data_IF_987890118124
#
_entry.id   IF_987890118124
#
_cell.length_a   1.000
_cell.length_b   1.000
_cell.length_c   1.000
_cell.angle_alpha   90.00
_cell.angle_beta   90.00
_cell.angle_gamma   90.00
#
_symmetry.space_group_name_H-M   'P 1'
#
loop_
_entity.id
_entity.type
_entity.pdbx_description
1 polymer ?
#
# COMPACT_ATOMS: atom_id res chain seq x y z
N UNK A 1 -10.82 35.82 -29.11
CA UNK A 1 -9.97 34.62 -28.97
C UNK A 1 -11.06 33.44 -28.38
N UNK A 2 -11.97 32.63 -29.04
CA UNK A 2 -12.45 31.61 -28.37
C UNK A 2 -11.83 30.31 -27.50
N UNK A 3 -12.67 29.65 -26.57
CA UNK A 3 -12.25 28.80 -25.63
C UNK A 3 -11.49 27.96 -26.37
N UNK A 4 -11.89 27.62 -27.64
CA UNK A 4 -11.61 26.63 -28.46
C UNK A 4 -10.41 26.51 -28.91
N UNK A 5 -9.51 27.52 -28.95
CA UNK A 5 -8.12 28.23 -29.74
C UNK A 5 -7.13 27.81 -28.61
N UNK A 6 -7.36 27.70 -27.14
CA UNK A 6 -6.85 27.66 -25.57
C UNK A 6 -6.13 25.91 -26.04
N UNK A 7 -7.52 25.14 -26.37
CA UNK A 7 -7.49 23.84 -26.35
C UNK A 7 -7.11 22.98 -27.54
N UNK A 8 -6.85 23.81 -28.72
CA UNK A 8 -5.66 23.24 -29.74
C UNK A 8 -4.16 23.46 -29.32
N UNK A 9 -3.76 24.62 -28.42
CA UNK A 9 -2.80 24.89 -28.61
C UNK A 9 -2.00 24.12 -27.26
N UNK A 10 -2.61 23.22 -26.35
CA UNK A 10 -2.56 22.02 -25.66
C UNK A 10 -1.98 20.46 -26.08
N UNK A 11 -2.74 20.74 -26.86
CA UNK A 11 -3.07 18.96 -28.21
C UNK A 11 -1.43 19.26 -29.00
N UNK A 12 -0.69 19.89 -29.58
CA UNK A 12 0.29 19.82 -30.53
C UNK A 12 1.57 19.75 -29.90
N UNK A 13 1.66 19.76 -28.56
CA UNK A 13 3.04 19.08 -27.62
C UNK A 13 2.94 17.49 -27.44
N UNK A 14 1.74 17.13 -27.83
CA UNK A 14 1.71 16.05 -27.56
C UNK A 14 1.13 14.75 -28.51
N UNK A 15 1.81 14.96 -30.01
CA UNK A 15 1.64 13.96 -30.75
C UNK A 15 2.92 12.93 -30.73
N UNK A 16 2.63 12.61 -29.67
CA UNK A 16 3.27 11.48 -29.40
C UNK A 16 2.85 10.24 -29.75
N UNK A 17 2.79 9.69 -30.88
CA UNK A 17 2.10 7.80 -30.93
C UNK A 17 2.84 7.22 -30.23
N UNK A 18 2.95 7.64 -29.16
CA UNK A 18 2.44 6.60 -27.62
C UNK A 18 1.29 5.09 -27.66
N UNK A 19 2.20 4.08 -27.91
CA UNK A 19 0.87 3.06 -27.77
C UNK A 19 0.70 2.99 -26.33
N UNK A 20 -0.43 3.87 -26.01
CA UNK A 20 -1.14 3.62 -24.97
C UNK A 20 -1.53 2.73 -24.67
N UNK A 21 -0.99 1.83 -23.24
CA UNK A 21 -1.39 0.61 -23.18
C UNK A 21 -3.41 1.01 -22.62
N UNK A 22 -3.85 0.37 -23.08
CA UNK A 22 -5.44 0.41 -23.14
C UNK A 22 -6.08 0.28 -22.10
N UNK A 23 -7.02 1.03 -21.51
CA UNK A 23 -7.54 1.62 -20.43
C UNK A 23 -8.00 0.04 -19.31
N UNK A 24 -8.17 -0.63 -20.21
CA UNK A 24 -8.76 -2.08 -19.58
C UNK A 24 -7.37 -3.06 -18.81
N UNK A 25 -6.60 -3.45 -19.99
CA UNK A 25 -5.02 -3.85 -19.58
C UNK A 25 -4.38 -3.08 -18.27
N UNK A 26 -4.74 -1.78 -18.35
CA UNK A 26 -3.91 -1.14 -17.36
C UNK A 26 -4.75 -1.09 -15.56
N UNK A 27 -6.06 -1.05 -15.66
CA UNK A 27 -6.74 -1.62 -14.72
C UNK A 27 -5.92 -2.88 -13.87
N UNK A 28 -6.31 -3.47 -15.15
CA UNK A 28 -6.24 -4.97 -14.82
C UNK A 28 -4.66 -4.98 -13.93
N UNK A 29 -3.79 -4.68 -14.61
CA UNK A 29 -2.15 -4.70 -13.80
C UNK A 29 -2.32 -3.76 -12.31
N UNK A 30 -3.16 -2.75 -12.36
CA UNK A 30 -2.95 -1.77 -11.23
C UNK A 30 -3.70 -3.49 -10.09
N UNK A 31 -4.87 -3.94 -10.45
CA UNK A 31 -5.53 -4.75 -9.62
C UNK A 31 -4.55 -6.09 -9.29
N UNK A 32 -3.77 -6.55 -10.11
CA UNK A 32 -3.40 -7.30 -9.73
C UNK A 32 -2.06 -7.07 -8.90
N UNK A 33 -1.43 -5.86 -9.52
CA UNK A 33 -0.11 -5.73 -8.76
C UNK A 33 -0.91 -5.15 -7.04
N UNK A 34 -1.96 -4.15 -6.73
CA UNK A 34 -2.57 -4.54 -5.36
C UNK A 34 -2.94 -5.82 -4.60
N UNK A 35 -3.18 -6.67 -5.24
CA UNK A 35 -3.31 -7.98 -4.85
C UNK A 35 -1.83 -8.64 -4.58
N UNK A 36 -1.19 -8.54 -5.53
CA UNK A 36 0.59 -9.04 -5.47
C UNK A 36 1.03 -8.53 -4.29
N UNK A 37 0.97 -7.55 -3.90
CA UNK A 37 1.59 -6.18 -2.69
C UNK A 37 1.33 -6.81 -1.28
N UNK A 38 -0.64 -6.99 -1.67
CA UNK A 38 -1.24 -7.44 -0.40
C UNK A 38 -0.55 -8.90 0.22
N UNK A 39 0.06 -9.40 -0.93
CA UNK A 39 0.17 -11.03 -0.59
C UNK A 39 1.85 -11.11 0.26
N UNK A 40 2.34 -10.16 -0.85
CA UNK A 40 3.78 -10.12 -0.92
C UNK A 40 4.11 -9.13 1.19
N UNK A 41 3.13 -8.03 1.28
CA UNK A 41 3.30 -7.69 2.57
C UNK A 41 3.02 -8.56 3.37
N UNK A 42 2.27 -9.23 3.19
CA UNK A 42 1.66 -10.70 4.28
C UNK A 42 2.70 -11.87 4.75
N UNK A 43 3.11 -12.00 3.47
CA UNK A 43 4.46 -13.10 3.45
C UNK A 43 5.74 -12.47 4.28
N UNK A 44 6.18 -10.84 3.60
CA UNK A 44 7.06 -10.11 4.86
C UNK A 44 6.99 -9.98 6.06
N UNK A 45 5.68 -9.67 6.10
CA UNK A 45 4.83 -9.70 7.57
C UNK A 45 5.48 -10.70 8.37
N UNK A 46 4.96 -11.85 8.22
CA UNK A 46 4.54 -13.63 8.66
C UNK A 46 6.16 -13.87 8.67
N UNK A 47 6.96 -13.97 7.56
CA UNK A 47 8.15 -14.63 7.34
C UNK A 47 9.01 -13.94 7.71
N UNK A 48 9.68 -12.89 7.55
CA UNK A 48 10.82 -11.95 7.59
C UNK A 48 10.25 -11.11 9.19
N UNK A 49 9.32 -10.37 8.79
CA UNK A 49 9.28 -9.36 10.05
C UNK A 49 9.23 -10.29 11.28
N UNK A 50 8.35 -11.33 11.35
CA UNK A 50 8.68 -12.06 12.55
C UNK A 50 9.46 -13.59 12.10
N UNK A 51 10.21 -13.08 11.77
CA UNK A 51 11.74 -14.06 11.47
C UNK A 51 12.93 -13.54 11.72
N UNK A 52 13.88 -13.33 10.59
CA UNK A 52 15.30 -12.91 10.65
C UNK A 52 15.20 -11.37 10.88
N UNK A 53 14.22 -10.82 10.89
CA UNK A 53 13.99 -9.06 10.35
C UNK A 53 13.25 -8.39 11.71
N UNK A 54 13.03 -9.25 12.87
CA UNK A 54 12.09 -9.01 14.33
C UNK A 54 12.89 -7.94 14.60
N UNK A 55 13.94 -7.51 14.79
CA UNK A 55 14.63 -6.37 15.36
C UNK A 55 13.89 -5.47 14.68
N UNK A 56 13.97 -5.19 13.45
CA UNK A 56 13.13 -4.19 12.86
C UNK A 56 11.90 -4.00 13.37
N UNK A 57 11.02 -5.00 13.47
CA UNK A 57 9.00 -5.21 13.51
C UNK A 57 9.32 -5.50 14.90
N UNK A 58 10.14 -5.54 15.91
CA UNK A 58 9.60 -5.16 17.21
C UNK A 58 9.63 -3.91 17.94
N UNK A 59 9.97 -2.81 17.97
CA UNK A 59 9.53 -1.09 17.99
C UNK A 59 7.99 -1.66 17.80
N UNK A 60 7.41 -1.95 16.54
CA UNK A 60 6.10 -1.99 15.93
C UNK A 60 5.16 -2.21 17.01
N UNK A 61 5.72 -3.43 17.38
CA UNK A 61 5.12 -4.01 18.89
C UNK A 61 4.68 -3.67 19.99
N UNK A 62 5.91 -3.24 20.32
CA UNK A 62 6.14 -2.56 21.70
C UNK A 62 5.65 -0.61 21.43
N UNK A 63 5.03 -0.45 22.56
CA UNK A 63 4.57 0.98 22.30
C UNK A 63 6.62 1.98 22.69
N UNK A 64 6.65 2.27 21.40
CA UNK A 64 7.51 3.66 21.42
C UNK A 64 7.41 4.75 21.49
N UNK A 65 8.12 6.02 22.42
CA UNK A 65 7.74 7.25 21.71
C UNK A 65 8.06 7.44 20.92
N UNK A 66 9.09 6.73 19.69
CA UNK A 66 9.10 6.96 18.64
C UNK A 66 7.86 7.63 17.49
N UNK A 67 7.97 8.91 16.60
CA UNK A 67 6.69 8.71 15.55
C UNK A 67 7.46 7.96 14.19
N UNK A 68 8.29 7.82 13.95
CA UNK A 68 9.32 6.85 12.97
C UNK A 68 9.76 5.42 13.83
N UNK A 69 9.23 4.54 12.67
CA UNK A 69 9.70 2.93 13.19
C UNK A 69 10.61 2.59 11.97
N UNK A 70 11.84 1.34 12.45
CA UNK A 70 12.26 0.77 11.76
C UNK A 70 11.54 0.03 10.46
N UNK A 71 10.21 -0.41 10.61
CA UNK A 71 9.29 -0.84 10.10
C UNK A 71 9.28 0.37 8.80
N UNK A 72 9.09 1.47 8.94
CA UNK A 72 8.92 2.59 7.70
C UNK A 72 10.10 2.81 6.81
N UNK A 73 11.23 1.65 6.94
CA UNK A 73 12.18 1.64 5.93
C UNK A 73 11.44 1.11 4.97
N UNK A 74 11.08 -0.23 5.05
CA UNK A 74 10.01 -1.11 4.05
C UNK A 74 9.01 0.02 2.87
N UNK A 75 8.57 1.11 3.75
CA UNK A 75 7.56 2.15 2.97
C UNK A 75 8.25 2.39 1.96
N UNK A 76 9.79 3.08 2.71
CA UNK A 76 10.61 3.98 1.51
C UNK A 76 11.05 2.98 0.61
N UNK A 77 11.29 2.05 0.84
CA UNK A 77 12.02 0.84 -0.07
C UNK A 77 11.13 0.80 -1.10
N UNK A 78 9.63 0.70 -0.99
CA UNK A 78 9.07 0.06 -1.88
C UNK A 78 8.53 1.75 -2.65
N UNK A 79 8.43 2.52 -2.19
CA UNK A 79 8.02 4.00 -2.47
C UNK A 79 9.25 4.59 -3.83
N UNK A 80 10.26 4.39 -3.53
CA UNK A 80 11.49 4.34 -4.39
C UNK A 80 11.44 3.49 -5.26
N UNK A 81 11.24 2.18 -4.99
CA UNK A 81 10.87 1.11 -6.46
C UNK A 81 9.87 1.40 -7.10
N UNK A 82 8.71 1.74 -6.64
CA UNK A 82 7.12 2.31 -6.99
C UNK A 82 7.53 3.73 -7.95
N UNK A 83 8.65 4.84 -7.68
CA UNK A 83 9.05 5.95 -7.99
C UNK A 83 9.85 5.90 -9.46
N UNK A 84 10.93 4.55 -9.17
CA UNK A 84 12.42 3.69 -9.98
C UNK A 84 10.91 3.73 -11.51
N UNK A 85 10.43 2.50 -11.16
CA UNK A 85 8.89 1.96 -12.33
C UNK A 85 8.51 3.11 -12.88
N UNK A 86 7.56 4.27 -12.78
CA UNK A 86 6.92 5.06 -12.83
C UNK A 86 8.02 5.83 -13.72
N UNK A 87 9.22 6.21 -13.83
CA UNK A 87 10.16 7.23 -14.22
C UNK A 87 11.02 6.19 -15.35
N UNK A 88 11.25 5.35 -15.15
CA UNK A 88 11.37 4.35 -16.41
C UNK A 88 10.62 3.96 -17.89
N UNK A 89 9.44 4.24 -17.66
CA UNK A 89 8.83 4.43 -18.62
C UNK A 89 7.91 4.95 -18.38
N UNK A 90 8.06 6.21 -17.58
CA UNK A 90 7.48 7.69 -17.93
C UNK A 90 6.81 8.33 -19.14
N UNK A 91 7.37 7.78 -20.91
CA UNK A 91 7.39 8.37 -21.45
C UNK A 91 6.00 7.49 -22.27
N UNK A 92 6.04 6.30 -21.91
CA UNK A 92 5.16 4.92 -22.88
C UNK A 92 4.05 4.69 -21.84
N UNK A 93 3.92 4.94 -20.44
CA UNK A 93 2.71 4.58 -20.00
C UNK A 93 2.75 3.16 -19.98
N UNK A 94 3.50 2.67 -19.61
CA UNK A 94 3.62 1.01 -20.21
C UNK A 94 3.29 -0.03 -18.93
N UNK A 95 3.78 -1.03 -18.91
CA UNK A 95 3.48 -1.99 -17.95
C UNK A 95 4.55 -1.74 -16.82
N UNK A 96 5.65 -1.13 -16.66
CA UNK A 96 6.18 -0.93 -15.88
C UNK A 96 5.84 0.32 -14.79
N UNK A 97 5.22 0.92 -15.44
CA UNK A 97 4.45 2.39 -15.26
C UNK A 97 3.48 2.04 -14.44
N UNK A 98 2.66 1.15 -14.81
CA UNK A 98 1.25 0.74 -14.20
C UNK A 98 1.81 0.09 -12.90
N UNK A 99 2.59 -0.71 -12.86
CA UNK A 99 3.10 -1.51 -11.95
C UNK A 99 3.76 -0.82 -10.67
N UNK A 100 4.09 0.26 -11.59
CA UNK A 100 4.95 0.83 -9.93
C UNK A 100 3.51 2.05 -9.38
N UNK A 101 2.81 2.52 -10.42
CA UNK A 101 1.25 3.32 -9.71
C UNK A 101 0.47 1.81 -8.72
N UNK A 102 0.33 0.61 -8.82
CA UNK A 102 -0.35 -0.14 -8.28
C UNK A 102 0.92 -0.48 -7.41
N UNK A 103 1.81 -0.51 -7.00
CA UNK A 103 2.55 -0.34 -5.93
C UNK A 103 2.44 1.18 -4.79
N UNK A 104 2.47 2.31 -5.42
CA UNK A 104 2.05 3.65 -4.51
C UNK A 104 0.47 3.52 -4.26
N UNK A 105 -0.35 3.29 -5.29
CA UNK A 105 -2.08 2.94 -4.76
C UNK A 105 -1.94 1.91 -3.90
N UNK A 106 -1.13 0.81 -3.55
CA UNK A 106 -1.04 0.03 -2.20
C UNK A 106 -0.43 0.48 -1.17
N UNK A 107 0.55 1.20 -1.00
CA UNK A 107 1.23 1.93 -0.25
C UNK A 107 0.37 3.12 0.47
N UNK A 108 -0.95 3.87 -0.38
CA UNK A 108 -1.36 4.58 -0.12
C UNK A 108 -2.63 3.78 1.32
N UNK A 109 -2.85 3.14 0.78
CA UNK A 109 -4.29 2.42 1.08
C UNK A 109 -3.87 1.86 2.58
N UNK A 110 -2.53 1.45 2.08
CA UNK A 110 -1.35 0.73 3.72
C UNK A 110 -1.41 1.71 4.70
N UNK A 111 -1.04 2.77 4.01
CA UNK A 111 -1.08 4.10 4.97
C UNK A 111 -2.19 4.33 5.58
N UNK A 112 -3.48 4.11 4.79
CA UNK A 112 -4.61 4.98 5.44
C UNK A 112 -5.48 3.76 6.79
N UNK A 113 -5.36 2.97 6.01
CA UNK A 113 -5.85 1.51 7.12
C UNK A 113 -5.44 1.45 7.87
N UNK A 114 -3.74 1.09 8.20
CA UNK A 114 -2.78 0.49 9.28
C UNK A 114 -2.28 1.90 9.99
N UNK A 115 -1.79 2.93 9.16
CA UNK A 115 -1.08 3.91 9.80
C UNK A 115 -1.86 4.70 11.07
N UNK A 116 -2.77 5.50 9.74
CA UNK A 116 -4.04 5.89 10.13
C UNK A 116 -5.19 5.79 11.22
N UNK A 117 -5.75 4.87 10.39
CA UNK A 117 -6.96 4.15 10.88
C UNK A 117 -6.77 3.14 12.32
N UNK A 118 -5.93 1.97 11.92
CA UNK A 118 -5.41 1.46 12.98
C UNK A 118 -4.67 1.24 13.99
N UNK A 119 -3.33 2.07 13.41
CA UNK A 119 -2.55 2.28 14.57
C UNK A 119 -2.50 3.74 15.09
N UNK A 120 -3.92 4.63 14.77
CA UNK A 120 -4.39 6.22 15.31
C UNK A 120 -2.81 7.24 15.27
N UNK A 121 -1.44 6.91 14.49
CA UNK A 121 -0.71 7.97 14.51
C UNK A 121 -1.52 9.36 13.94
N UNK A 122 -2.39 9.57 13.36
CA UNK A 122 -3.30 10.55 12.86
C UNK A 122 -4.76 9.99 14.07
N UNK A 123 -5.07 10.99 15.54
CA UNK A 123 -6.16 11.12 15.63
C UNK A 123 -7.44 10.86 15.07
N UNK A 124 -7.73 11.57 14.11
CA UNK A 124 -8.79 12.35 13.04
C UNK A 124 -9.64 11.04 12.81
N UNK A 125 -9.27 10.16 12.05
CA UNK A 125 -10.15 9.17 11.14
C UNK A 125 -10.66 7.81 11.84
N UNK A 126 -11.83 8.26 12.25
CA UNK A 126 -12.59 6.95 12.71
C UNK A 126 -14.10 6.66 11.84
N UNK A 127 -14.11 5.45 11.58
CA UNK A 127 -15.52 4.80 11.12
C UNK A 127 -16.08 2.99 12.02
N UNK A 128 -17.16 3.59 11.49
CA UNK A 128 -18.29 2.38 11.79
C UNK A 128 -18.33 1.49 10.96
N UNK A 129 -17.90 1.46 10.41
CA UNK A 129 -17.52 0.48 8.94
C UNK A 129 -17.43 -0.76 9.34
N UNK A 130 -17.99 -2.04 9.08
CA UNK A 130 -17.77 -3.45 9.61
C UNK A 130 -16.70 -3.93 9.57
N UNK A 131 -16.27 -3.76 8.35
CA UNK A 131 -15.06 -4.48 7.86
C UNK A 131 -14.03 -3.88 8.05
N UNK A 132 -13.97 -2.72 8.06
CA UNK A 132 -13.07 -1.60 9.10
C UNK A 132 -12.71 -1.84 10.41
N UNK A 133 -13.88 -2.52 11.29
CA UNK A 133 -13.58 -2.32 12.51
C UNK A 133 -12.99 -4.13 12.64
N UNK A 134 -13.25 -4.96 11.36
CA UNK A 134 -12.49 -6.20 12.05
C UNK A 134 -11.06 -6.35 11.46
N UNK A 135 -10.28 -5.37 10.49
CA UNK A 135 -9.65 -4.74 9.82
C UNK A 135 -8.71 -4.67 11.24
N UNK A 136 -9.27 -4.25 11.69
CA UNK A 136 -8.84 -3.12 13.07
C UNK A 136 -8.95 -4.44 14.34
N UNK A 137 -9.85 -5.00 14.62
CA UNK A 137 -9.61 -5.79 15.52
C UNK A 137 -8.44 -7.35 15.03
N UNK A 138 -8.87 -7.44 13.85
CA UNK A 138 -7.40 -8.54 13.16
C UNK A 138 -6.00 -7.77 13.55
N UNK A 139 -5.86 -7.08 13.80
CA UNK A 139 -4.38 -6.19 14.19
C UNK A 139 -4.07 -6.08 15.26
N UNK A 140 -5.20 -5.95 16.08
CA UNK A 140 -5.15 -5.88 17.61
C UNK A 140 -4.87 -7.00 18.19
N UNK A 141 -5.19 -7.81 17.92
CA UNK A 141 -4.87 -9.54 17.79
C UNK A 141 -3.53 -9.90 17.54
N UNK A 142 -3.75 -9.38 16.53
CA UNK A 142 -1.74 -9.86 16.21
C UNK A 142 -0.94 -9.00 17.03
N UNK A 143 -1.28 -8.00 17.49
CA UNK A 143 -0.19 -6.79 18.64
C UNK A 143 -0.33 -7.67 19.94
N UNK A 144 -1.19 -8.44 20.23
CA UNK A 144 -1.51 -8.59 21.60
C UNK A 144 -0.28 -9.92 22.08
N UNK A 145 0.58 -10.55 21.01
CA UNK A 145 1.40 -10.55 21.46
C UNK A 145 2.58 -10.38 20.97
N UNK A 146 3.46 -9.59 21.92
CA UNK A 146 4.48 -8.14 22.04
C UNK A 146 5.98 -9.45 21.31
N UNK A 147 5.94 -10.42 21.34
CA UNK A 147 6.70 -11.25 21.21
C UNK A 147 6.64 -11.66 19.88
N UNK A 148 7.81 -12.27 18.91
CA UNK A 148 8.26 -12.72 17.86
C UNK A 148 7.14 -13.27 17.39
N UNK A 149 6.65 -15.35 18.46
CA UNK A 149 6.19 -16.12 18.15
C UNK A 149 4.76 -16.08 18.99
N UNK A 150 3.80 -16.80 17.82
CA UNK A 150 2.52 -17.14 18.51
C UNK A 150 1.62 -15.98 17.75
N UNK A 151 1.83 -14.79 17.24
CA UNK A 151 1.28 -13.57 16.39
C UNK A 151 0.09 -14.18 15.39
N UNK A 152 -1.06 -14.21 15.26
CA UNK A 152 -2.23 -14.67 14.44
C UNK A 152 -2.07 -13.42 13.46
N UNK A 153 -2.93 -12.74 12.35
CA UNK A 153 -3.50 -12.31 11.68
C UNK A 153 -2.54 -11.43 11.19
N UNK A 154 -1.78 -12.15 10.10
CA UNK A 154 -0.43 -11.35 9.49
C UNK A 154 -1.12 -10.25 7.92
N UNK A 155 -1.96 -10.62 7.69
CA UNK A 155 -2.80 -9.46 6.42
C UNK A 155 -2.91 -8.13 7.11
N UNK A 156 -2.96 -6.97 5.84
CA UNK A 156 -3.92 -6.09 5.72
C UNK A 156 -5.23 -5.84 5.79
N UNK A 157 -5.33 -6.24 4.45
CA UNK A 157 -6.66 -6.38 3.81
C UNK A 157 -7.50 -7.48 3.98
N UNK A 158 -7.30 -8.73 3.98
CA UNK A 158 -7.60 -9.79 4.39
C UNK A 158 -7.40 -10.27 5.51
N UNK A 159 -8.74 -10.16 6.11
CA UNK A 159 -9.01 -10.20 7.69
C UNK A 159 -9.93 -11.49 7.54
N UNK A 160 -9.24 -13.05 8.38
CA UNK A 160 -10.22 -14.42 8.34
C UNK A 160 -11.55 -14.03 8.62
N UNK A 161 -12.73 -15.22 8.42
CA UNK A 161 -13.50 -15.25 8.12
C UNK A 161 -14.24 -15.05 10.03
N UNK A 162 -13.24 -15.91 10.79
CA UNK A 162 -13.89 -16.19 12.31
C UNK A 162 -13.66 -14.78 12.90
N UNK A 163 -12.66 -14.00 12.40
CA UNK A 163 -12.70 -12.32 13.36
C UNK A 163 -13.56 -11.59 12.38
N UNK A 164 -14.57 -11.83 11.42
CA UNK A 164 -15.00 -10.63 10.34
C UNK A 164 -16.28 -11.27 11.06
N UNK A 165 -17.24 -12.31 11.31
CA UNK A 165 -18.42 -12.60 11.94
C UNK A 165 -18.30 -12.69 13.50
N UNK A 166 -17.62 -12.09 14.18
CA UNK A 166 -17.45 -12.22 15.74
C UNK A 166 -17.40 -10.47 15.98
#
# INVERSE_FOLDING_TARGET
MTLKTLFVGFYIFYDVDLPLMNVVTSLIILLFTIIAMECLSWFIHKYLFHGPLWFMHKSHHQKTHSFFEWNDLFALLFAGLSLYLMYIDRKNFGLKFFIGMGITLYGLIYFIVHDWFVHRRFKTFKSNNAYLKAVRKAHKIHHKNQGKEKSKAFGLLFVRKDILNS
#
